data_IF_422415049411
#
_entry.id   IF_422415049411
#
_cell.length_a   1.000
_cell.length_b   1.000
_cell.length_c   1.000
_cell.angle_alpha   90.00
_cell.angle_beta   90.00
_cell.angle_gamma   90.00
#
_symmetry.space_group_name_H-M   'P 1'
#
loop_
_entity.id
_entity.type
_entity.pdbx_description
1 polymer ?
#
# COMPACT_ATOMS: atom_id res chain seq x y z
N UNK A 1 -15.75 -10.69 17.11
CA UNK A 1 -15.38 -10.20 15.83
C UNK A 1 -14.53 -10.76 15.20
N UNK A 2 -14.76 -11.17 14.18
CA UNK A 2 -13.80 -11.93 13.63
C UNK A 2 -12.26 -11.32 12.97
N UNK A 3 -11.13 -12.00 13.29
CA UNK A 3 -10.00 -11.34 12.86
C UNK A 3 -9.83 -11.12 11.37
N UNK A 4 -9.50 -10.44 10.74
CA UNK A 4 -9.37 -10.69 9.18
C UNK A 4 -8.18 -10.77 8.40
N UNK A 5 -6.94 -10.14 9.41
CA UNK A 5 -5.82 -10.61 9.23
C UNK A 5 -5.01 -10.86 10.87
N UNK A 6 -3.96 -11.84 10.51
CA UNK A 6 -3.39 -12.56 12.23
C UNK A 6 -2.27 -12.71 11.48
N UNK A 7 -0.71 -11.57 11.87
CA UNK A 7 0.66 -12.01 11.91
C UNK A 7 0.99 -12.94 12.43
N UNK A 8 1.66 -14.19 13.20
CA UNK A 8 2.09 -14.35 14.55
C UNK A 8 4.09 -14.30 13.94
N UNK A 9 4.43 -13.59 15.01
CA UNK A 9 6.21 -13.73 15.20
C UNK A 9 6.70 -13.48 13.66
N UNK A 10 6.27 -13.13 12.51
CA UNK A 10 6.64 -12.39 11.55
C UNK A 10 7.71 -11.38 11.72
N UNK A 11 8.17 -12.13 10.38
CA UNK A 11 9.96 -11.46 10.05
C UNK A 11 10.07 -11.26 8.31
N UNK A 12 10.56 -10.35 8.44
CA UNK A 12 11.16 -9.97 6.76
C UNK A 12 12.27 -9.13 6.79
N UNK A 13 13.43 -10.09 6.12
CA UNK A 13 14.44 -8.89 5.91
C UNK A 13 14.64 -9.00 4.56
N UNK A 14 15.82 -7.84 4.07
CA UNK A 14 16.49 -7.59 3.27
C UNK A 14 18.19 -7.93 2.86
N UNK A 15 18.21 -8.06 1.60
CA UNK A 15 19.84 -8.49 1.64
C UNK A 15 20.65 -6.98 1.46
N UNK A 16 21.59 -6.69 2.12
CA UNK A 16 21.77 -5.20 2.37
C UNK A 16 23.53 -5.08 1.47
N UNK A 17 23.69 -4.84 0.70
CA UNK A 17 25.47 -4.92 0.43
C UNK A 17 26.00 -3.80 1.16
N UNK A 18 26.81 -4.58 1.56
CA UNK A 18 27.71 -3.70 2.39
C UNK A 18 29.47 -3.56 1.95
N UNK A 19 29.80 -4.35 0.80
CA UNK A 19 30.63 -4.24 0.28
C UNK A 19 30.65 -4.49 -1.01
N UNK A 20 31.45 -4.76 -2.02
CA UNK A 20 31.39 -5.30 -3.37
C UNK A 20 30.85 -7.07 -3.05
N UNK A 21 32.30 -7.22 -2.56
CA UNK A 21 32.26 -8.82 -1.75
C UNK A 21 31.01 -9.29 -0.68
N UNK A 22 30.73 -8.19 0.14
CA UNK A 22 29.48 -8.91 1.15
C UNK A 22 28.23 -8.11 1.37
N UNK A 23 27.36 -9.33 1.78
CA UNK A 23 25.97 -9.03 2.04
C UNK A 23 25.66 -9.48 2.94
N UNK A 24 24.84 -8.24 4.00
CA UNK A 24 24.37 -8.67 5.07
C UNK A 24 23.02 -8.95 4.73
N UNK A 25 22.42 -9.86 6.40
CA UNK A 25 20.56 -9.10 6.29
C UNK A 25 20.26 -8.35 7.04
N UNK A 26 19.40 -7.63 6.63
CA UNK A 26 19.05 -5.91 7.28
C UNK A 26 17.34 -6.96 7.76
N UNK A 27 17.08 -6.52 8.69
CA UNK A 27 15.95 -6.78 9.11
C UNK A 27 14.96 -5.81 8.70
N UNK A 28 13.65 -5.99 8.25
CA UNK A 28 12.79 -4.63 8.51
C UNK A 28 11.67 -4.85 8.98
N UNK A 29 11.40 -6.15 9.29
CA UNK A 29 10.32 -6.38 10.51
C UNK A 29 10.97 -7.59 11.47
N UNK A 30 10.78 -7.92 12.08
CA UNK A 30 11.23 -9.04 13.48
C UNK A 30 10.04 -8.96 14.41
N UNK A 31 10.01 -10.71 14.58
CA UNK A 31 8.93 -11.00 15.84
C UNK A 31 7.53 -10.13 15.56
N UNK A 32 6.67 -10.01 14.63
CA UNK A 32 5.93 -8.92 14.93
C UNK A 32 4.74 -9.99 14.53
N UNK A 33 3.81 -9.72 15.89
CA UNK A 33 2.49 -10.65 16.09
C UNK A 33 1.66 -9.38 16.20
N UNK A 34 0.45 -9.33 15.39
CA UNK A 34 -0.56 -8.54 15.79
C UNK A 34 -1.78 -9.24 14.73
N UNK A 35 -3.13 -8.86 15.40
CA UNK A 35 -4.38 -9.19 14.68
C UNK A 35 -5.23 -8.02 13.82
N UNK A 36 -5.77 -7.91 12.72
CA UNK A 36 -6.60 -6.54 12.80
C UNK A 36 -8.21 -7.61 12.54
N UNK A 37 -9.15 -6.71 13.34
CA UNK A 37 -10.30 -7.02 13.27
C UNK A 37 -11.60 -6.53 12.06
N UNK A 38 -12.17 -7.01 12.12
CA UNK A 38 -13.16 -6.16 11.06
C UNK A 38 -13.64 -5.15 11.36
N UNK A 39 -13.99 -4.35 10.63
CA UNK A 39 -14.66 -2.77 10.87
C UNK A 39 -13.19 -2.25 11.83
N UNK A 40 -11.94 -2.38 12.30
CA UNK A 40 -10.93 -1.47 13.05
C UNK A 40 -10.09 -0.71 11.82
N UNK A 41 -9.74 0.38 12.62
CA UNK A 41 -8.61 1.19 12.19
C UNK A 41 -7.43 0.79 13.30
N UNK A 42 -6.26 0.51 12.59
CA UNK A 42 -5.12 0.34 13.37
C UNK A 42 -4.12 1.57 12.58
N UNK A 43 -3.89 2.17 14.19
CA UNK A 43 -3.11 3.02 13.53
C UNK A 43 -1.28 2.56 13.61
N UNK A 44 -0.34 2.61 12.79
CA UNK A 44 0.94 2.51 13.05
C UNK A 44 1.61 3.64 12.48
N UNK A 45 2.65 3.66 14.13
CA UNK A 45 3.42 4.74 13.94
C UNK A 45 4.72 4.23 14.51
N UNK A 46 5.44 5.46 14.24
CA UNK A 46 7.16 4.35 14.20
C UNK A 46 7.82 6.23 13.57
N UNK A 47 9.58 6.09 13.67
CA UNK A 47 10.17 6.71 12.98
C UNK A 47 10.67 6.17 11.63
N UNK A 48 11.32 7.14 10.88
CA UNK A 48 11.67 7.10 9.76
C UNK A 48 12.74 5.69 9.92
N UNK A 49 12.41 4.15 9.26
CA UNK A 49 13.75 3.12 9.07
C UNK A 49 12.79 1.87 10.17
N UNK A 50 11.51 2.41 11.02
CA UNK A 50 11.01 1.58 11.50
C UNK A 50 10.43 0.38 11.46
N UNK A 51 10.34 0.68 9.63
CA UNK A 51 9.85 -0.90 9.26
C UNK A 51 8.08 -0.46 8.98
N UNK A 52 7.47 0.49 8.73
CA UNK A 52 6.30 0.91 8.72
C UNK A 52 5.99 0.11 7.69
N UNK A 53 6.58 0.44 6.19
CA UNK A 53 6.08 0.28 4.44
C UNK A 53 6.29 -1.33 4.90
N UNK A 54 7.19 -1.76 5.25
CA UNK A 54 7.60 -3.24 5.22
C UNK A 54 6.25 -4.26 5.96
N UNK A 55 5.69 -3.25 7.07
CA UNK A 55 4.56 -4.08 7.72
C UNK A 55 3.36 -3.94 6.95
N UNK A 56 2.88 -2.94 6.16
CA UNK A 56 1.68 -2.65 4.97
C UNK A 56 2.12 -3.48 4.12
N UNK A 57 3.21 -3.69 3.13
CA UNK A 57 3.43 -4.37 2.46
C UNK A 57 3.29 -6.29 2.62
N UNK A 58 3.69 -6.60 3.84
CA UNK A 58 3.51 -7.61 4.58
C UNK A 58 1.73 -7.88 4.82
N UNK A 59 1.19 -6.87 5.23
CA UNK A 59 0.14 -7.07 5.50
C UNK A 59 -0.97 -7.35 4.25
N UNK A 60 -0.49 -6.55 3.15
CA UNK A 60 -1.05 -6.53 1.75
C UNK A 60 -0.87 -7.76 0.94
N UNK A 61 0.01 -8.39 1.16
CA UNK A 61 0.02 -9.75 0.52
C UNK A 61 1.49 -9.26 -0.93
N UNK A 62 2.04 -7.93 -0.49
CA UNK A 62 3.18 -7.78 -1.43
C UNK A 62 4.29 -8.26 -1.35
N UNK A 63 4.95 -8.30 -0.01
CA UNK A 63 5.73 -9.77 0.75
C UNK A 63 4.87 -10.34 1.24
N UNK A 64 5.72 -11.47 1.26
CA UNK A 64 5.67 -12.88 2.28
C UNK A 64 6.56 -12.45 3.82
N UNK A 65 6.09 -13.13 4.49
CA UNK A 65 7.37 -13.39 5.71
C UNK A 65 8.14 -14.60 5.43
N UNK A 66 9.65 -13.73 5.64
CA UNK A 66 10.76 -14.93 5.80
C UNK A 66 10.77 -15.93 6.91
N UNK A 67 9.78 -15.21 8.13
CA UNK A 67 9.84 -16.03 9.42
C UNK A 67 8.51 -15.68 9.85
N UNK A 68 7.88 -16.85 10.87
CA UNK A 68 6.79 -16.78 11.16
C UNK A 68 5.55 -16.76 9.95
N UNK A 69 4.38 -16.57 10.48
CA UNK A 69 3.53 -16.60 9.83
C UNK A 69 2.47 -15.29 9.37
N UNK A 70 1.51 -15.15 8.48
CA UNK A 70 0.66 -13.99 8.00
C UNK A 70 -0.78 -15.05 7.44
N UNK A 71 -2.06 -14.51 8.13
CA UNK A 71 -3.13 -15.35 7.73
C UNK A 71 -4.27 -14.51 7.48
N UNK A 72 -4.86 -14.19 6.20
CA UNK A 72 -5.59 -13.45 5.40
C UNK A 72 -6.97 -13.80 5.22
N UNK A 73 -7.94 -13.63 6.12
CA UNK A 73 -9.28 -14.16 5.60
C UNK A 73 -9.63 -13.11 4.70
N UNK A 74 -9.47 -12.06 4.31
CA UNK A 74 -10.07 -11.56 3.24
C UNK A 74 -9.05 -11.19 1.85
N UNK A 75 -10.02 -11.00 0.71
CA UNK A 75 -9.41 -11.50 -0.43
C UNK A 75 -8.79 -10.84 -1.20
N UNK A 76 -9.70 -9.13 -0.85
CA UNK A 76 -8.84 -7.78 -1.62
C UNK A 76 -8.48 -6.76 -0.44
N UNK A 77 -7.20 -6.56 -1.04
CA UNK A 77 -6.47 -5.86 -0.04
C UNK A 77 -5.88 -4.44 -0.60
N UNK A 78 -6.15 -3.35 -0.58
CA UNK A 78 -6.00 -2.44 -1.23
C UNK A 78 -4.93 -1.52 -0.70
N UNK A 79 -3.55 -1.68 -1.02
CA UNK A 79 -2.49 -0.44 -0.45
C UNK A 79 -2.58 0.89 -1.34
N UNK A 80 -3.43 1.77 -0.50
CA UNK A 80 -2.88 3.27 -0.66
C UNK A 80 -2.07 3.84 -0.13
N UNK A 81 -1.25 4.15 -1.50
CA UNK A 81 -0.10 5.17 -1.08
C UNK A 81 -0.14 6.37 -1.58
N UNK A 82 0.35 7.16 -1.32
CA UNK A 82 0.60 8.42 -2.00
C UNK A 82 0.82 8.21 -3.45
N UNK A 83 0.47 8.89 -4.62
CA UNK A 83 1.12 8.72 -5.78
C UNK A 83 1.64 7.24 -6.47
N UNK A 84 0.60 6.32 -5.82
CA UNK A 84 1.27 4.75 -6.36
C UNK A 84 0.56 4.97 -7.92
N UNK A 85 1.38 4.80 -8.74
CA UNK A 85 0.51 4.58 -10.13
C UNK A 85 0.55 5.73 -10.96
N UNK A 86 0.49 6.97 -10.55
CA UNK A 86 0.46 8.48 -10.93
C UNK A 86 1.74 8.69 -11.75
N UNK A 87 1.38 8.64 -13.39
CA UNK A 87 2.63 8.93 -14.05
C UNK A 87 3.00 10.42 -14.23
N UNK A 88 4.04 11.16 -14.08
CA UNK A 88 4.05 12.46 -14.03
C UNK A 88 4.25 13.28 -15.40
N UNK A 89 3.97 12.57 -16.25
CA UNK A 89 3.84 12.74 -17.65
C UNK A 89 2.02 13.17 -18.43
N UNK A 90 1.21 12.51 -17.38
CA UNK A 90 -0.50 12.23 -17.31
C UNK A 90 -0.86 13.79 -16.59
N UNK A 91 -1.60 14.12 -16.89
CA UNK A 91 -2.96 15.36 -15.89
C UNK A 91 -3.20 14.58 -14.68
N UNK A 92 -3.68 15.15 -13.82
CA UNK A 92 -4.18 14.40 -12.59
C UNK A 92 -5.39 13.69 -13.11
N UNK A 93 -6.45 14.41 -14.02
CA UNK A 93 -7.74 13.96 -14.86
C UNK A 93 -7.14 12.78 -15.07
N UNK A 94 -6.52 12.19 -15.87
CA UNK A 94 -5.89 11.05 -16.41
C UNK A 94 -5.29 10.00 -15.60
N UNK A 95 -4.35 10.14 -14.39
CA UNK A 95 -4.47 9.62 -13.61
C UNK A 95 -5.32 9.06 -13.10
N UNK A 96 -6.64 9.56 -12.44
CA UNK A 96 -7.48 9.12 -11.80
C UNK A 96 -8.57 8.55 -13.06
N UNK A 97 -8.21 8.70 -13.89
CA UNK A 97 -8.84 7.60 -14.99
C UNK A 97 -8.26 6.45 -14.82
N UNK A 98 -6.47 5.87 -15.06
CA UNK A 98 -6.25 5.44 -14.82
C UNK A 98 -5.86 4.57 -13.76
N UNK A 99 -5.99 5.09 -12.41
CA UNK A 99 -6.47 4.52 -11.43
C UNK A 99 -7.07 3.73 -10.62
N UNK A 100 -8.42 4.66 -11.21
CA UNK A 100 -9.86 3.69 -11.30
C UNK A 100 -9.92 2.20 -12.20
N UNK A 101 -8.86 2.48 -13.29
CA UNK A 101 -9.05 1.20 -14.44
C UNK A 101 -8.61 0.00 -13.79
N UNK A 102 -7.45 0.54 -13.28
CA UNK A 102 -6.37 -0.49 -12.72
C UNK A 102 -7.02 -0.87 -11.02
N UNK A 103 -7.86 -0.55 -10.31
CA UNK A 103 -8.72 -0.30 -9.21
C UNK A 103 -9.99 -1.42 -10.09
N UNK A 104 -10.28 -1.59 -11.30
CA UNK A 104 -11.34 -2.48 -11.76
C UNK A 104 -12.44 -2.07 -11.77
N UNK A 105 -12.62 -0.65 -12.01
CA UNK A 105 -13.70 -0.30 -12.42
C UNK A 105 -13.22 0.18 -13.94
N UNK A 106 -14.51 0.19 -15.08
CA UNK A 106 -15.03 0.55 -16.15
C UNK A 106 -14.59 2.09 -16.58
N UNK A 107 -14.22 2.04 -17.81
CA UNK A 107 -13.93 3.69 -18.04
C UNK A 107 -14.89 4.78 -18.15
N UNK A 108 -16.45 3.97 -18.45
CA UNK A 108 -17.83 4.70 -18.21
C UNK A 108 -18.11 5.10 -16.66
N UNK A 109 -17.55 4.28 -16.05
CA UNK A 109 -17.94 4.65 -14.17
C UNK A 109 -16.75 5.32 -13.75
N UNK A 110 -16.23 5.52 -14.54
CA UNK A 110 -14.85 6.36 -13.92
C UNK A 110 -15.40 7.74 -14.52
N UNK A 111 -15.67 8.07 -15.72
CA UNK A 111 -16.67 9.28 -16.40
C UNK A 111 -17.54 10.20 -15.73
N UNK A 112 -18.43 9.12 -15.11
CA UNK A 112 -19.27 9.40 -13.88
C UNK A 112 -18.88 9.77 -12.49
N UNK A 113 -17.72 8.91 -12.49
CA UNK A 113 -16.78 9.21 -10.88
C UNK A 113 -16.13 10.66 -11.24
N UNK A 114 -15.95 10.90 -11.83
CA UNK A 114 -14.57 11.74 -12.27
C UNK A 114 -14.84 13.32 -11.81
N UNK A 115 -16.16 14.03 -11.75
CA UNK A 115 -16.52 15.32 -11.73
C UNK A 115 -16.51 15.08 -9.94
N UNK A 116 -17.10 13.74 -9.02
CA UNK A 116 -17.15 14.04 -7.90
C UNK A 116 -15.97 14.27 -7.25
N UNK A 117 -15.30 12.99 -7.73
CA UNK A 117 -13.14 13.17 -7.53
C UNK A 117 -12.50 14.92 -7.93
N UNK A 118 -12.81 15.40 -8.46
CA UNK A 118 -12.10 16.51 -8.69
C UNK A 118 -13.00 17.49 -7.69
N UNK A 119 -14.56 17.52 -7.78
CA UNK A 119 -15.11 18.47 -6.37
C UNK A 119 -14.32 17.65 -4.77
N UNK A 120 -14.46 16.74 -5.03
CA UNK A 120 -13.53 16.26 -3.86
C UNK A 120 -12.42 16.32 -3.68
N UNK A 121 -10.92 16.53 -4.61
CA UNK A 121 -9.56 17.07 -4.32
C UNK A 121 -9.96 18.31 -4.25
N UNK A 122 -10.38 19.38 -4.33
CA UNK A 122 -10.10 20.72 -4.28
C UNK A 122 -9.57 21.30 -4.93
N UNK A 123 -8.94 20.63 -6.21
CA UNK A 123 -7.98 21.27 -6.62
C UNK A 123 -8.21 22.17 -8.18
N UNK A 124 -9.43 22.02 -8.21
CA UNK A 124 -10.18 22.42 -9.68
C UNK A 124 -9.37 22.64 -10.78
N UNK A 125 -9.01 23.35 -11.40
CA UNK A 125 -8.55 23.06 -13.00
C UNK A 125 -6.63 22.85 -13.35
N UNK A 126 -6.43 22.86 -12.24
CA UNK A 126 -4.86 22.13 -12.05
C UNK A 126 -5.34 21.06 -11.98
N UNK A 127 -6.16 19.96 -12.07
CA UNK A 127 -6.61 18.85 -12.71
C UNK A 127 -6.28 17.96 -13.80
N UNK A 128 -5.76 19.19 -14.93
CA UNK A 128 -5.80 19.11 -15.89
C UNK A 128 -4.34 19.29 -16.30
N UNK A 129 -3.49 19.59 -15.32
CA UNK A 129 -1.63 20.00 -15.61
C UNK A 129 -1.67 18.48 -15.09
N UNK A 130 -0.22 17.96 -15.54
CA UNK A 130 0.60 17.21 -15.35
C UNK A 130 1.08 17.53 -13.98
N UNK A 131 1.17 16.31 -13.38
CA UNK A 131 1.39 15.89 -11.98
C UNK A 131 2.16 15.76 -11.46
#
# INVERSE_FOLDING_TARGET
>A
MSNVIELREAGVWYKKKVSVFRTEKSWGLRNVSLQVKRGETLGVIGGNGAGKSTLLKLLSGILDPDEGKVLRKVRNISLLTLGLGFLPNLSGRDNAVLSGILLGKTKEEMRTLLDDIIDFSEIGDAIDDPV
#
